data_IF_376822632812
#
_entry.id   IF_376822632812
#
_cell.length_a   1.000
_cell.length_b   1.000
_cell.length_c   1.000
_cell.angle_alpha   90.00
_cell.angle_beta   90.00
_cell.angle_gamma   90.00
#
_symmetry.space_group_name_H-M   'P 1'
#
loop_
_entity.id
_entity.type
_entity.pdbx_description
1 polymer ?
#
# COMPACT_ATOMS: atom_id res chain seq x y z
N UNK A 1 -12.36 -13.42 -0.67
CA UNK A 1 -12.77 -11.87 -1.65
C UNK A 1 -11.16 -11.54 -0.96
N UNK A 2 -11.01 -10.63 -1.98
CA UNK A 2 -9.40 -10.50 -2.72
C UNK A 2 -8.98 -9.43 -1.45
N UNK A 3 -9.73 -8.34 -1.18
CA UNK A 3 -9.14 -7.37 -0.36
C UNK A 3 -9.21 -7.79 1.03
N UNK A 4 -9.56 -8.46 1.36
CA UNK A 4 -9.67 -9.58 2.63
C UNK A 4 -8.40 -10.15 2.27
N UNK A 5 -7.94 -10.70 1.86
CA UNK A 5 -6.82 -11.58 1.54
C UNK A 5 -5.37 -10.67 1.42
N UNK A 6 -5.44 -9.72 0.92
CA UNK A 6 -4.24 -8.77 1.20
C UNK A 6 -4.35 -8.15 2.23
N UNK A 7 -5.20 -7.63 2.99
CA UNK A 7 -5.19 -7.22 4.20
C UNK A 7 -4.90 -8.32 5.47
N UNK A 8 -4.98 -9.17 5.21
CA UNK A 8 -4.78 -10.14 5.58
C UNK A 8 -3.22 -10.70 5.76
N UNK A 9 -2.82 -9.97 4.29
CA UNK A 9 -0.69 -10.56 4.14
C UNK A 9 -0.24 -9.95 4.67
N UNK A 10 -0.86 -8.16 4.81
CA UNK A 10 -0.85 -7.01 5.36
C UNK A 10 -0.19 -6.91 7.06
N UNK A 11 -1.16 -7.79 7.74
CA UNK A 11 -1.16 -8.24 9.07
C UNK A 11 -0.18 -8.81 9.31
N UNK A 12 -0.26 -9.81 8.70
CA UNK A 12 1.14 -10.90 8.73
C UNK A 12 3.03 -10.73 8.64
N UNK A 13 3.01 -9.31 7.28
CA UNK A 13 3.81 -8.53 7.60
C UNK A 13 4.13 -7.39 8.64
N UNK A 14 3.43 -6.77 8.94
CA UNK A 14 3.25 -6.49 10.42
C UNK A 14 4.15 -7.29 11.50
N UNK A 15 3.41 -8.23 11.65
CA UNK A 15 3.74 -8.69 12.68
C UNK A 15 4.65 -9.55 12.77
N UNK A 16 5.53 -10.25 11.60
CA UNK A 16 6.86 -10.58 11.41
C UNK A 16 7.82 -9.35 11.26
N UNK A 17 7.33 -8.08 10.74
CA UNK A 17 8.31 -7.47 11.46
C UNK A 17 8.10 -6.63 12.93
N UNK A 18 7.23 -6.42 13.31
CA UNK A 18 7.59 -6.48 15.01
C UNK A 18 8.33 -7.40 15.78
N UNK A 19 8.23 -8.80 15.59
CA UNK A 19 8.55 -9.66 15.65
C UNK A 19 10.41 -9.68 15.93
N UNK A 20 10.76 -9.14 14.97
CA UNK A 20 12.13 -8.67 14.41
C UNK A 20 12.82 -7.44 14.86
N UNK A 21 11.87 -6.68 14.89
CA UNK A 21 12.71 -4.77 15.52
C UNK A 21 12.21 -4.58 16.64
N UNK A 22 10.94 -5.34 17.12
CA UNK A 22 9.91 -4.63 18.30
C UNK A 22 9.31 -3.17 17.94
N UNK A 23 9.14 -3.21 16.61
CA UNK A 23 8.03 -1.96 16.96
C UNK A 23 7.66 -2.09 15.34
N UNK A 24 6.21 -1.49 14.67
CA UNK A 24 5.61 -1.72 13.62
C UNK A 24 6.24 -0.85 13.11
N UNK A 25 5.98 -0.78 11.69
CA UNK A 25 6.30 0.28 10.51
C UNK A 25 5.35 1.04 9.68
N UNK A 26 5.59 2.31 9.44
CA UNK A 26 4.87 3.23 8.62
C UNK A 26 5.20 2.68 7.18
N UNK A 27 5.89 1.88 6.69
CA UNK A 27 6.24 1.77 5.09
C UNK A 27 5.93 0.38 4.92
N UNK A 28 5.07 0.00 3.87
CA UNK A 28 4.92 -1.17 2.87
C UNK A 28 6.47 -1.83 2.46
N UNK A 29 7.50 -0.88 1.95
CA UNK A 29 8.33 -1.96 1.31
C UNK A 29 9.28 -2.58 2.51
N UNK A 30 9.21 -1.65 4.08
CA UNK A 30 9.98 -2.11 5.16
C UNK A 30 9.20 -3.45 5.35
N UNK A 31 8.05 -3.80 5.40
CA UNK A 31 7.71 -4.79 5.93
C UNK A 31 7.16 -6.01 5.06
N UNK A 32 7.94 -5.46 3.74
CA UNK A 32 8.15 -6.45 2.66
C UNK A 32 6.36 -6.81 1.89
N UNK A 33 6.01 -5.73 2.00
CA UNK A 33 3.69 -5.78 1.57
C UNK A 33 3.82 -5.28 0.50
N UNK A 34 3.83 -6.46 -0.32
CA UNK A 34 3.66 -5.83 -1.95
C UNK A 34 2.59 -7.19 -2.98
N UNK A 35 1.26 -6.59 -2.74
CA UNK A 35 0.24 -6.86 -3.01
C UNK A 35 0.12 -7.68 -4.81
N UNK A 36 -0.03 -7.99 -5.27
CA UNK A 36 -0.24 -8.59 -6.66
C UNK A 36 -0.81 -7.79 -7.60
N UNK A 37 0.11 -7.57 -8.81
CA UNK A 37 -0.61 -6.97 -9.65
C UNK A 37 -2.02 -7.30 -10.01
N UNK A 38 -3.10 -6.41 -10.72
CA UNK A 38 -4.72 -6.27 -11.16
C UNK A 38 -5.11 -6.12 -9.85
N UNK A 39 -4.69 -6.08 -8.40
CA UNK A 39 -5.41 -5.13 -7.45
C UNK A 39 -6.40 -4.22 -7.67
N UNK A 40 -7.40 -4.45 -7.40
CA UNK A 40 -8.94 -3.54 -7.13
C UNK A 40 -8.87 -2.23 -6.65
N UNK A 41 -8.66 -2.84 -5.25
CA UNK A 41 -8.29 -1.74 -3.99
C UNK A 41 -6.84 -1.61 -3.35
N UNK A 42 -6.53 -0.25 -3.42
CA UNK A 42 -5.57 0.45 -2.50
C UNK A 42 -5.40 -0.05 -1.04
N UNK A 43 -3.90 0.02 -0.76
CA UNK A 43 -3.65 -0.31 0.79
C UNK A 43 -3.28 0.50 1.45
N UNK A 44 -3.40 0.86 2.60
CA UNK A 44 -2.27 2.08 3.59
C UNK A 44 -2.23 1.44 4.58
N UNK A 45 -0.62 1.85 4.84
CA UNK A 45 -0.12 1.23 6.03
C UNK A 45 0.06 2.39 6.72
N UNK A 46 0.23 3.66 6.46
CA UNK A 46 0.10 4.67 7.32
C UNK A 46 0.06 5.80 6.52
N UNK A 47 -0.36 7.13 7.37
CA UNK A 47 -0.94 8.38 6.62
C UNK A 47 0.27 9.43 6.09
N UNK A 48 1.51 9.03 6.35
CA UNK A 48 3.05 9.70 5.80
C UNK A 48 3.15 8.73 5.17
N UNK A 49 4.07 9.51 3.87
CA UNK A 49 5.26 9.35 2.37
C UNK A 49 4.38 8.94 1.32
N UNK A 50 4.92 8.39 0.82
CA UNK A 50 4.58 8.01 -1.12
C UNK A 50 3.98 7.31 -0.76
N UNK A 51 3.26 6.99 -1.91
CA UNK A 51 2.04 5.67 -2.40
C UNK A 51 2.90 5.65 -3.50
N UNK A 52 3.20 3.79 -4.07
CA UNK A 52 3.52 3.18 -5.07
C UNK A 52 2.38 3.76 -5.78
N UNK A 53 2.86 4.24 -6.98
CA UNK A 53 1.60 4.37 -8.13
C UNK A 53 1.69 3.30 -9.36
N UNK A 54 0.39 2.62 -9.71
CA UNK A 54 0.16 1.74 -10.31
C UNK A 54 -0.47 1.82 -11.57
N UNK A 55 -0.63 2.95 -12.64
CA UNK A 55 -0.32 3.57 -13.48
C UNK A 55 0.01 3.58 -14.77
N UNK A 56 1.38 2.48 -14.45
CA UNK A 56 1.62 2.25 -15.96
C UNK A 56 2.62 0.66 -16.11
N UNK A 57 2.18 0.34 -16.84
CA UNK A 57 2.90 -1.11 -17.17
C UNK A 57 4.46 -1.46 -15.85
N UNK A 58 5.27 -0.73 -16.15
CA UNK A 58 6.38 -1.11 -15.25
C UNK A 58 6.32 -0.32 -13.90
N UNK A 59 5.88 -0.34 -13.25
CA UNK A 59 6.54 -0.06 -11.95
C UNK A 59 7.83 0.52 -11.34
N UNK A 60 8.13 2.00 -11.19
CA UNK A 60 9.53 2.01 -10.48
C UNK A 60 9.51 2.27 -9.02
N UNK A 61 11.14 1.64 -8.99
CA UNK A 61 11.67 1.28 -7.64
C UNK A 61 10.66 2.62 -6.97
N UNK A 62 10.34 2.48 -5.72
CA UNK A 62 10.10 3.80 -4.77
C UNK A 62 11.61 4.50 -4.63
N UNK A 63 11.70 5.76 -4.55
CA UNK A 63 12.89 6.76 -4.77
C UNK A 63 12.87 6.53 -2.73
N UNK A 64 11.45 7.10 -2.61
CA UNK A 64 11.41 7.23 -1.46
C UNK A 64 10.51 5.46 -0.36
N UNK A 65 10.48 5.82 0.71
CA UNK A 65 9.25 4.90 1.93
C UNK A 65 7.86 5.22 1.15
N UNK A 66 7.18 3.81 1.05
CA UNK A 66 5.87 3.30 0.66
C UNK A 66 5.28 3.46 1.50
N UNK A 67 3.77 4.24 1.81
CA UNK A 67 3.32 4.44 2.97
C UNK A 67 2.02 3.59 2.04
N UNK A 68 1.76 3.69 0.73
CA UNK A 68 0.41 3.05 0.61
C UNK A 68 0.67 2.41 -0.88
N UNK A 69 -0.25 1.95 -1.23
CA UNK A 69 -0.01 1.18 -2.79
C UNK A 69 -1.46 1.14 -3.60
N UNK A 70 -1.32 1.93 -4.44
CA UNK A 70 -2.73 2.50 -5.37
C UNK A 70 -3.26 1.12 -6.01
N UNK A 71 -4.18 1.10 -6.37
CA UNK A 71 -5.28 0.32 -7.14
C UNK A 71 -4.03 0.09 -8.77
N UNK A 72 -4.44 -1.03 -9.35
CA UNK A 72 -3.83 -1.44 -10.97
C UNK A 72 -4.69 -0.76 -11.97
N UNK A 73 -4.50 0.57 -11.84
CA UNK A 73 -5.05 1.75 -12.96
C UNK A 73 -4.70 1.58 -13.90
N UNK A 74 -3.68 1.07 -14.41
CA UNK A 74 -3.02 0.78 -15.82
C UNK A 74 -3.95 -0.50 -15.81
N UNK A 75 -4.00 -1.31 -15.17
CA UNK A 75 -5.04 -3.00 -15.93
C UNK A 75 -6.73 -2.63 -16.25
N UNK A 76 -7.16 -1.53 -14.93
CA UNK A 76 -8.41 -1.10 -15.07
C UNK A 76 -8.53 0.23 -15.49
N UNK A 77 -7.53 1.05 -15.73
CA UNK A 77 -8.07 2.14 -17.18
C UNK A 77 -7.70 3.24 -15.89
N UNK A 78 -6.70 4.30 -16.41
CA UNK A 78 -6.59 5.90 -15.46
C UNK A 78 -7.75 6.22 -14.96
N UNK A 79 -8.81 6.16 -15.48
CA UNK A 79 -9.87 7.11 -14.98
C UNK A 79 -10.79 6.11 -13.52
N UNK A 80 -9.46 4.64 -13.07
CA UNK A 80 -10.20 3.98 -11.92
C UNK A 80 -9.09 4.52 -10.80
N UNK A 81 -8.34 5.32 -10.88
CA UNK A 81 -7.02 5.70 -10.25
C UNK A 81 -7.52 6.38 -8.77
N UNK A 82 -7.48 5.68 -7.68
CA UNK A 82 -7.76 6.21 -6.40
C UNK A 82 -6.69 7.14 -5.99
N UNK A 83 -6.70 8.35 -6.34
CA UNK A 83 -5.52 9.51 -6.11
C UNK A 83 -5.77 10.03 -4.59
N UNK A 84 -6.53 9.99 -4.19
CA UNK A 84 -6.57 10.43 -2.87
C UNK A 84 -7.20 9.36 -1.27
N UNK A 85 -6.29 8.87 -1.05
CA UNK A 85 -6.35 8.01 0.26
C UNK A 85 -5.61 8.60 1.44
N UNK A 86 -5.39 9.71 1.79
CA UNK A 86 -5.43 10.57 2.33
C UNK A 86 -6.46 10.87 3.50
N UNK A 87 -6.05 9.95 4.67
CA UNK A 87 -7.09 9.83 5.74
C UNK A 87 -7.30 11.49 6.11
N UNK A 88 -8.56 12.37 6.18
CA UNK A 88 -9.02 13.41 6.70
C UNK A 88 -8.94 13.22 8.12
N UNK A 89 -7.90 13.66 9.03
CA UNK A 89 -7.84 13.74 10.00
C UNK A 89 -8.52 14.70 10.81
N UNK A 90 -9.33 14.76 10.70
CA UNK A 90 -10.62 15.78 11.56
C UNK A 90 -10.07 15.76 13.01
N UNK A 91 -9.55 16.61 13.55
CA UNK A 91 -9.51 16.56 14.97
C UNK A 91 -11.05 17.14 15.53
N UNK A 92 -11.94 16.03 16.46
CA UNK A 92 -13.12 16.55 17.25
C UNK A 92 -12.93 17.33 17.89
#
# INVERSE_FOLDING_TARGET
SEAKTNLKALYTAQKSFFSEKDRYSSFANEIGFAPERGNRYGYRVSAAGTCEVRDASVIAPPADAVSCIENDSYRFGLQSRITNPDPEVATF
#
